data_IF_164123846603
#
_entry.id   IF_164123846603
#
_cell.length_a   1.000
_cell.length_b   1.000
_cell.length_c   1.000
_cell.angle_alpha   90.00
_cell.angle_beta   90.00
_cell.angle_gamma   90.00
#
_symmetry.space_group_name_H-M   'P 1'
#
loop_
_entity.id
_entity.type
_entity.pdbx_description
1 polymer ?
#
# COMPACT_ATOMS: atom_id res chain seq x y z
N UNK A 1 -3.61 -22.35 13.91
CA UNK A 1 -2.49 -21.70 14.00
C UNK A 1 -3.14 -20.69 15.67
N UNK A 2 -2.20 -20.38 16.62
CA UNK A 2 -2.51 -19.43 17.54
C UNK A 2 -2.16 -17.53 16.91
N UNK A 3 -2.72 -17.19 17.27
CA UNK A 3 -2.97 -15.56 17.73
C UNK A 3 -1.89 -14.95 17.40
N UNK A 4 -0.91 -15.56 18.15
CA UNK A 4 0.20 -14.51 18.47
C UNK A 4 1.36 -15.05 17.74
N UNK A 5 1.40 -16.18 16.51
CA UNK A 5 2.04 -16.02 15.18
C UNK A 5 2.05 -15.05 14.26
N UNK A 6 0.59 -14.14 14.17
CA UNK A 6 0.60 -13.39 12.86
C UNK A 6 1.14 -12.40 12.71
N UNK A 7 2.12 -11.39 13.96
CA UNK A 7 2.67 -10.15 13.98
C UNK A 7 3.66 -10.00 13.11
N UNK A 8 4.57 -11.56 13.35
CA UNK A 8 6.22 -11.48 13.32
C UNK A 8 6.32 -11.69 11.05
N UNK A 9 5.32 -12.19 10.75
CA UNK A 9 5.87 -13.05 9.67
C UNK A 9 5.53 -11.32 7.82
N UNK A 10 4.83 -10.80 8.33
CA UNK A 10 4.35 -9.57 7.61
C UNK A 10 5.78 -8.87 7.61
N UNK A 11 6.33 -8.54 8.70
CA UNK A 11 7.23 -7.01 9.08
C UNK A 11 8.45 -7.57 8.46
N UNK A 12 8.77 -8.80 8.61
CA UNK A 12 9.55 -9.43 7.62
C UNK A 12 10.00 -9.26 6.34
N UNK A 13 8.73 -9.70 5.80
CA UNK A 13 8.48 -9.85 4.29
C UNK A 13 8.61 -8.18 3.87
N UNK A 14 7.88 -6.94 4.56
CA UNK A 14 8.48 -5.66 3.95
C UNK A 14 9.47 -5.11 4.59
N UNK A 15 10.19 -5.73 5.64
CA UNK A 15 11.44 -5.16 5.68
C UNK A 15 12.85 -5.51 4.78
N UNK A 16 12.22 -7.16 3.89
CA UNK A 16 12.74 -7.85 2.73
C UNK A 16 12.59 -6.73 1.60
N UNK A 17 11.69 -6.65 1.45
CA UNK A 17 11.11 -5.27 -0.13
C UNK A 17 12.10 -4.19 -0.02
N UNK A 18 11.83 -3.34 1.44
CA UNK A 18 12.12 -2.79 1.64
C UNK A 18 13.99 -2.76 1.55
N UNK A 19 14.66 -3.57 1.85
CA UNK A 19 16.22 -3.77 1.71
C UNK A 19 16.30 -4.12 -0.13
N UNK A 20 15.50 -4.89 -0.95
CA UNK A 20 15.55 -4.94 -2.03
C UNK A 20 15.79 -3.83 -3.12
N UNK A 21 14.11 -3.18 -2.52
CA UNK A 21 13.85 -2.16 -3.73
C UNK A 21 14.35 -0.57 -3.07
N UNK A 22 15.07 -0.70 -2.11
CA UNK A 22 15.29 0.89 -1.25
C UNK A 22 16.67 0.82 -0.65
N UNK A 23 16.88 2.07 -0.59
CA UNK A 23 18.01 1.92 0.83
C UNK A 23 17.96 1.11 1.84
N UNK A 24 19.57 0.62 2.47
CA UNK A 24 19.07 -0.04 4.02
C UNK A 24 18.54 0.65 5.10
N UNK A 25 17.44 0.47 5.04
CA UNK A 25 17.46 0.84 6.40
C UNK A 25 18.11 1.29 7.54
N UNK A 26 17.36 1.84 8.56
CA UNK A 26 18.40 2.40 9.80
C UNK A 26 17.37 2.20 11.07
N UNK A 27 18.23 2.89 12.14
CA UNK A 27 17.42 3.14 13.43
C UNK A 27 17.06 4.58 13.56
N UNK A 28 17.32 5.05 12.48
CA UNK A 28 17.11 6.67 12.63
C UNK A 28 15.92 6.53 11.75
N UNK A 29 15.47 5.57 10.83
CA UNK A 29 14.32 5.83 10.04
C UNK A 29 12.75 5.79 10.84
N UNK A 30 13.45 5.61 12.11
CA UNK A 30 11.45 5.49 13.14
C UNK A 30 11.74 6.71 13.53
N UNK A 31 10.41 6.90 13.80
CA UNK A 31 9.62 7.86 14.22
C UNK A 31 9.89 7.44 16.32
N UNK A 32 9.54 8.49 17.37
CA UNK A 32 9.75 8.02 18.72
C UNK A 32 8.43 7.15 19.04
N UNK A 33 8.31 6.14 19.73
CA UNK A 33 7.37 5.65 20.36
C UNK A 33 6.35 6.89 20.94
N UNK A 34 6.71 7.60 21.72
CA UNK A 34 6.30 8.80 22.23
C UNK A 34 5.35 10.08 21.21
N UNK A 35 5.84 9.77 19.86
CA UNK A 35 4.74 10.01 19.36
C UNK A 35 3.22 9.62 19.06
N UNK A 36 3.48 8.18 18.92
CA UNK A 36 2.53 7.20 18.89
C UNK A 36 1.15 7.40 20.34
N UNK A 37 2.05 7.49 21.56
CA UNK A 37 1.10 7.29 22.92
C UNK A 37 0.69 8.95 22.79
N UNK A 38 1.65 10.20 22.50
CA UNK A 38 0.50 11.37 22.66
C UNK A 38 -0.38 11.22 21.59
N UNK A 39 -0.67 10.77 20.38
CA UNK A 39 -1.89 10.42 19.24
C UNK A 39 -2.87 10.02 20.34
N UNK A 40 -2.44 8.67 20.48
CA UNK A 40 -3.43 7.53 21.17
C UNK A 40 -3.87 8.83 22.41
N UNK A 41 -3.54 9.28 23.06
CA UNK A 41 -3.82 10.39 24.45
C UNK A 41 -4.91 10.99 23.68
N UNK A 42 -4.01 11.69 22.28
CA UNK A 42 -5.15 12.87 21.93
C UNK A 42 -6.09 12.42 21.67
N UNK A 43 -6.35 11.74 20.21
CA UNK A 43 -7.61 10.99 19.72
C UNK A 43 -8.44 9.87 20.98
N UNK A 44 -7.95 9.42 22.55
CA UNK A 44 -8.53 8.31 23.08
C UNK A 44 -8.50 7.24 22.64
N UNK A 45 -7.81 6.78 22.16
CA UNK A 45 -7.40 4.90 21.08
C UNK A 45 -6.19 4.59 21.89
N UNK A 46 -6.00 3.59 21.58
CA UNK A 46 -4.98 2.45 21.34
C UNK A 46 -4.88 2.23 20.17
N UNK A 47 -3.37 2.84 19.58
CA UNK A 47 -3.53 2.53 17.92
C UNK A 47 -2.69 0.66 17.97
N UNK A 48 -3.03 0.47 16.67
CA UNK A 48 -2.53 -1.04 16.44
C UNK A 48 -1.67 -1.01 16.38
N UNK A 49 -1.07 -2.78 16.73
CA UNK A 49 0.19 -3.18 16.75
C UNK A 49 0.77 -3.17 15.36
N UNK A 50 0.42 -3.33 14.09
CA UNK A 50 1.38 -2.84 12.76
C UNK A 50 1.18 -1.35 12.76
N UNK A 51 0.39 -0.46 13.05
CA UNK A 51 0.74 0.66 12.92
C UNK A 51 1.98 1.58 13.76
N UNK A 52 1.75 0.80 14.90
CA UNK A 52 3.00 1.63 15.82
C UNK A 52 4.28 0.72 15.61
N UNK A 53 3.87 -0.57 15.16
CA UNK A 53 5.80 -0.91 14.16
C UNK A 53 5.95 -0.09 13.59
N UNK A 54 5.27 0.08 12.29
CA UNK A 54 5.42 1.29 10.90
C UNK A 54 6.16 2.04 11.49
N UNK A 55 5.15 3.24 12.26
CA UNK A 55 5.87 4.33 12.55
C UNK A 55 7.08 4.31 13.45
N UNK A 56 7.33 3.45 14.45
CA UNK A 56 8.85 3.56 15.12
C UNK A 56 9.96 2.49 14.45
N UNK A 57 9.41 1.68 13.36
CA UNK A 57 10.87 1.51 12.23
C UNK A 57 10.93 2.35 11.24
N UNK A 58 10.22 2.77 10.37
CA UNK A 58 10.09 3.53 8.88
C UNK A 58 9.38 4.17 8.72
N UNK A 59 8.70 5.13 9.95
CA UNK A 59 7.75 6.46 9.66
C UNK A 59 8.40 7.89 9.21
N UNK A 60 9.89 7.64 9.43
CA UNK A 60 10.19 8.78 8.37
C UNK A 60 10.78 8.58 6.96
N UNK A 61 10.40 7.21 6.55
CA UNK A 61 10.98 6.50 4.89
C UNK A 61 9.30 7.34 4.10
N UNK A 62 9.92 8.50 4.10
CA UNK A 62 9.05 9.25 2.97
C UNK A 62 9.07 8.87 1.69
N UNK A 63 10.35 8.18 1.49
CA UNK A 63 10.28 7.58 0.00
C UNK A 63 9.75 6.11 -0.21
N UNK A 64 8.86 5.76 0.92
CA UNK A 64 8.56 4.19 0.86
C UNK A 64 6.96 4.72 1.10
N UNK A 65 6.47 5.48 1.89
CA UNK A 65 4.80 5.72 1.55
C UNK A 65 4.45 6.99 1.55
N UNK A 66 5.07 7.77 1.44
CA UNK A 66 4.66 9.27 0.87
C UNK A 66 4.96 9.66 -0.25
N UNK A 67 5.39 8.47 -1.72
CA UNK A 67 5.55 9.48 -3.19
C UNK A 67 4.68 9.54 -3.88
N UNK A 68 3.67 8.47 -3.09
CA UNK A 68 2.08 9.47 -4.12
C UNK A 68 0.90 9.57 -3.37
N UNK A 69 0.57 8.47 -2.44
CA UNK A 69 -0.63 8.54 -1.28
C UNK A 69 0.44 9.05 -0.02
N UNK A 70 -0.13 9.07 1.36
CA UNK A 70 0.43 9.85 2.38
C UNK A 70 -0.09 9.17 3.28
N UNK A 71 0.93 8.08 3.75
CA UNK A 71 0.48 7.75 5.23
C UNK A 71 0.66 9.24 6.65
N UNK A 72 -0.36 9.17 6.97
CA UNK A 72 -0.70 10.52 8.28
C UNK A 72 0.19 10.25 9.12
N UNK A 73 1.06 11.42 9.96
CA UNK A 73 1.98 11.44 10.97
C UNK A 73 1.17 10.88 12.29
N UNK A 74 1.98 10.62 13.06
CA UNK A 74 0.42 10.14 14.19
C UNK A 74 0.10 11.45 14.65
N UNK A 75 0.61 12.91 14.38
CA UNK A 75 -0.08 14.18 15.01
C UNK A 75 -0.98 14.44 13.93
N UNK A 76 -0.90 13.98 13.39
CA UNK A 76 -1.91 14.36 11.72
C UNK A 76 -3.29 12.84 11.54
N UNK A 77 -3.10 12.05 12.67
CA UNK A 77 -3.98 11.30 12.70
C UNK A 77 -5.60 11.48 13.52
N UNK A 78 -6.64 11.56 12.79
CA UNK A 78 -7.87 11.97 12.99
C UNK A 78 -8.80 10.85 13.38
N UNK A 79 -10.72 11.45 14.08
CA UNK A 79 -11.44 10.70 14.03
C UNK A 79 -12.44 11.70 13.15
N UNK A 80 -12.76 10.16 12.28
CA UNK A 80 -14.10 10.79 11.18
C UNK A 80 -14.71 9.68 11.04
N UNK A 81 -16.25 10.16 11.06
CA UNK A 81 -17.14 9.35 10.66
C UNK A 81 -17.14 7.96 10.82
N UNK A 82 -16.28 7.93 13.04
CA UNK A 82 -16.59 6.57 13.10
C UNK A 82 -15.19 5.95 12.89
N UNK A 83 -14.48 6.31 12.41
CA UNK A 83 -12.85 5.65 11.86
C UNK A 83 -11.66 6.62 12.05
N UNK A 84 -10.68 5.63 12.73
CA UNK A 84 -9.43 6.74 12.53
C UNK A 84 -8.98 6.22 11.16
N UNK A 85 -9.06 7.73 10.72
CA UNK A 85 -7.65 8.22 9.47
C UNK A 85 -6.49 8.55 9.81
N UNK A 86 -5.70 7.38 9.58
CA UNK A 86 -3.99 6.94 9.11
C UNK A 86 -3.45 6.98 7.70
N UNK A 87 -4.20 6.79 6.18
CA UNK A 87 -3.72 6.88 5.14
C UNK A 87 -4.65 7.96 4.57
N UNK A 88 -3.95 9.10 3.54
CA UNK A 88 -5.04 9.93 2.25
C UNK A 88 -4.43 9.48 1.29
N UNK A 89 -5.44 9.09 -0.16
CA UNK A 89 -4.36 9.68 -1.37
C UNK A 89 -4.20 10.63 -1.79
N UNK A 90 -3.30 10.92 -2.42
CA UNK A 90 -2.54 12.19 -3.01
C UNK A 90 -3.58 13.47 -2.80
N UNK A 91 -4.76 13.64 -3.58
CA UNK A 91 -5.39 14.86 -3.40
C UNK A 91 -6.52 14.68 -1.60
N UNK A 92 -6.72 13.61 -1.52
CA UNK A 92 -7.42 13.33 -0.34
C UNK A 92 -8.45 13.49 -0.93
N UNK A 93 -8.53 12.58 -1.88
CA UNK A 93 -10.05 12.44 -1.97
C UNK A 93 -10.71 10.96 -1.58
N UNK A 94 -9.48 10.42 -1.62
CA UNK A 94 -9.71 8.87 -0.89
C UNK A 94 -9.18 8.84 0.86
N UNK A 95 -9.88 8.16 0.96
CA UNK A 95 -9.13 8.38 2.93
C UNK A 95 -9.35 6.38 3.05
N UNK A 96 -8.63 6.00 3.53
CA UNK A 96 -8.76 4.87 4.95
C UNK A 96 -8.31 4.95 5.92
N UNK A 97 -9.26 4.17 6.75
CA UNK A 97 -9.19 4.12 7.90
C UNK A 97 -9.77 2.89 8.88
N UNK A 98 -9.25 2.79 9.93
CA UNK A 98 -10.14 1.39 10.85
C UNK A 98 -11.17 1.95 11.70
N UNK A 99 -12.25 1.16 11.67
CA UNK A 99 -13.36 1.54 12.38
C UNK A 99 -12.91 1.46 13.71
N UNK A 100 -13.76 2.69 14.54
CA UNK A 100 -13.44 2.45 16.33
C UNK A 100 -13.72 0.95 16.69
N UNK A 101 -14.61 0.36 16.52
CA UNK A 101 -15.19 -0.85 17.01
C UNK A 101 -14.36 -1.78 16.60
N UNK A 102 -13.33 -2.25 15.78
CA UNK A 102 -12.50 -2.77 15.51
C UNK A 102 -10.90 -2.51 16.01
N UNK A 103 -10.78 -1.54 17.00
CA UNK A 103 -9.25 -1.12 17.78
C UNK A 103 -9.10 -2.42 18.75
N UNK A 104 -10.52 -2.88 19.12
CA UNK A 104 -9.55 -4.42 20.14
C UNK A 104 -8.75 -4.82 19.49
N UNK A 105 -9.38 -5.34 17.95
CA UNK A 105 -8.12 -6.16 17.76
C UNK A 105 -6.70 -5.89 16.98
N UNK A 106 -5.91 -6.60 17.33
CA UNK A 106 -4.45 -6.30 17.36
C UNK A 106 -3.95 -6.05 15.89
N UNK A 107 -4.42 -6.28 14.92
CA UNK A 107 -4.34 -6.04 13.70
C UNK A 107 -5.99 -5.86 12.93
N UNK A 108 -6.23 -4.94 12.85
CA UNK A 108 -7.89 -4.60 12.80
C UNK A 108 -8.10 -4.65 11.01
N UNK A 109 -9.00 -4.72 10.42
CA UNK A 109 -9.40 -4.15 9.10
C UNK A 109 -9.17 -3.07 8.81
N UNK A 110 -9.05 -2.57 7.88
CA UNK A 110 -9.01 -1.56 6.71
C UNK A 110 -10.04 -1.27 5.69
N UNK A 111 -10.80 0.00 6.31
CA UNK A 111 -11.56 -0.01 5.44
C UNK A 111 -11.34 1.73 4.58
N UNK A 112 -12.12 1.46 3.26
CA UNK A 112 -11.66 3.18 2.53
C UNK A 112 -13.02 3.45 2.28
N UNK A 113 -12.99 4.75 2.01
CA UNK A 113 -14.19 5.63 1.50
C UNK A 113 -13.36 6.50 0.38
N UNK A 114 -14.12 5.86 -0.79
CA UNK A 114 -13.87 6.45 -2.36
C UNK A 114 -14.19 7.88 -2.55
N UNK A 115 -14.96 8.25 -1.87
CA UNK A 115 -15.46 9.87 -1.48
C UNK A 115 -15.30 10.59 -0.45
N UNK A 116 -14.42 10.09 0.36
CA UNK A 116 -14.19 11.18 1.57
C UNK A 116 -13.95 12.92 1.06
N UNK A 117 -13.59 13.27 0.40
CA UNK A 117 -13.73 14.69 0.23
C UNK A 117 -15.31 15.15 -0.76
N UNK A 118 -15.87 14.31 -0.69
CA UNK A 118 -17.43 14.51 -1.44
C UNK A 118 -17.95 15.25 -0.35
N UNK A 119 -17.98 17.08 -0.17
CA UNK A 119 -19.18 17.50 0.71
C UNK A 119 -20.65 17.00 0.45
N UNK A 120 -21.46 17.02 1.68
CA UNK A 120 -22.60 16.75 1.47
C UNK A 120 -23.38 15.09 1.36
N UNK A 121 -22.49 14.42 1.28
CA UNK A 121 -22.55 13.18 0.86
C UNK A 121 -22.05 12.03 2.17
N UNK A 122 -23.13 11.24 2.18
CA UNK A 122 -22.76 10.24 3.44
C UNK A 122 -21.50 9.59 3.37
N UNK A 123 -20.76 9.19 4.16
CA UNK A 123 -19.47 8.59 4.22
C UNK A 123 -19.77 6.93 3.35
N UNK A 124 -19.14 6.73 2.76
CA UNK A 124 -19.34 5.01 2.26
C UNK A 124 -17.88 4.34 2.50
N UNK A 125 -17.78 3.67 3.59
CA UNK A 125 -16.84 2.68 4.16
C UNK A 125 -17.05 1.47 3.73
N UNK A 126 -16.47 0.92 3.24
CA UNK A 126 -16.19 -0.14 2.44
C UNK A 126 -14.49 -0.91 2.86
N UNK A 127 -14.88 -2.23 3.08
CA UNK A 127 -13.87 -3.28 3.69
C UNK A 127 -12.66 -2.98 2.72
N UNK A 128 -11.23 -2.77 2.67
CA UNK A 128 -10.22 -3.24 1.82
C UNK A 128 -9.58 -3.76 2.36
N UNK A 129 -8.90 -4.37 3.38
CA UNK A 129 -8.15 -5.18 3.39
C UNK A 129 -8.46 -5.70 4.82
N UNK A 130 -8.21 -7.03 5.27
CA UNK A 130 -8.29 -7.53 6.80
C UNK A 130 -7.47 -7.17 7.36
N UNK A 131 -6.61 -6.72 7.39
CA UNK A 131 -5.52 -6.67 8.16
C UNK A 131 -4.72 -4.95 7.82
N UNK A 132 -4.67 -4.18 8.87
CA UNK A 132 -3.48 -2.85 8.86
C UNK A 132 -2.29 -3.61 8.52
N UNK A 133 -2.07 -4.60 8.69
CA UNK A 133 -0.60 -5.63 7.85
C UNK A 133 -0.40 -5.53 6.63
N UNK A 134 -1.85 -6.21 5.96
CA UNK A 134 -1.59 -6.20 4.80
C UNK A 134 -1.93 -5.27 4.00
N UNK A 135 -2.59 -3.76 4.22
CA UNK A 135 -2.75 -2.75 3.76
C UNK A 135 -1.62 -2.24 3.29
N UNK A 136 -0.75 -1.66 4.86
CA UNK A 136 0.26 -1.34 4.39
C UNK A 136 1.41 -1.94 3.49
N UNK A 137 1.51 -3.21 3.40
CA UNK A 137 2.34 -3.73 2.70
C UNK A 137 1.88 -3.64 1.05
N UNK A 138 0.42 -4.09 0.67
CA UNK A 138 0.05 -3.43 -0.46
C UNK A 138 0.22 -1.80 -1.08
N UNK A 139 0.57 -1.18 0.27
CA UNK A 139 0.69 0.47 0.00
C UNK A 139 2.42 1.01 -0.32
N UNK A 140 3.09 0.08 0.46
CA UNK A 140 4.69 0.00 -0.29
C UNK A 140 4.37 -0.51 -1.65
N UNK A 141 4.09 -1.34 -1.88
CA UNK A 141 4.05 -2.27 -3.38
C UNK A 141 3.87 -1.22 -4.36
N UNK A 142 2.56 -0.58 -4.21
CA UNK A 142 1.72 0.41 -5.12
C UNK A 142 2.54 1.96 -4.81
N UNK A 143 3.13 2.29 -3.50
CA UNK A 143 4.28 3.39 -3.80
C UNK A 143 5.76 3.34 -4.56
N UNK A 144 6.24 1.97 -4.50
CA UNK A 144 7.30 1.48 -5.42
C UNK A 144 6.68 1.91 -6.85
N UNK A 145 5.69 1.55 -7.24
CA UNK A 145 5.62 1.93 -8.60
C UNK A 145 6.01 3.49 -9.13
N UNK A 146 5.77 4.01 -8.13
CA UNK A 146 6.13 6.02 -8.48
C UNK A 146 7.69 5.64 -7.94
N UNK A 147 8.64 5.18 -6.75
CA UNK A 147 9.13 5.38 -6.68
C UNK A 147 10.42 5.02 -7.38
N UNK A 148 9.93 4.13 -7.93
CA UNK A 148 10.86 3.45 -9.36
C UNK A 148 11.56 4.07 -10.40
N UNK A 149 12.65 4.32 -10.59
CA UNK A 149 13.33 4.25 -11.91
C UNK A 149 13.22 3.54 -12.91
N UNK A 150 13.02 2.22 -13.16
CA UNK A 150 12.46 1.48 -13.95
C UNK A 150 11.49 1.03 -14.29
N UNK A 151 10.15 1.91 -15.06
CA UNK A 151 8.92 1.59 -14.94
C UNK A 151 8.22 1.79 -15.93
N UNK A 152 7.41 1.57 -16.22
CA UNK A 152 6.23 1.41 -17.96
C UNK A 152 4.61 1.21 -17.23
N UNK A 153 4.03 1.98 -18.36
CA UNK A 153 2.50 1.12 -18.27
C UNK A 153 1.87 1.35 -19.39
N UNK A 154 0.38 0.61 -19.86
CA UNK A 154 0.15 0.62 -20.78
C UNK A 154 -1.21 0.13 -20.65
N UNK A 155 -2.19 0.52 -21.09
CA UNK A 155 -3.55 -0.15 -21.76
C UNK A 155 -3.49 -1.16 -21.72
N UNK A 156 -4.75 -1.89 -20.93
CA UNK A 156 -4.67 -3.87 -21.27
C UNK A 156 -6.06 -4.28 -21.14
N UNK A 157 -6.04 -5.01 -21.92
CA UNK A 157 -7.42 -5.82 -22.86
C UNK A 157 -7.37 -7.50 -21.49
N UNK A 158 -8.49 -8.13 -22.19
CA UNK A 158 -8.05 -9.15 -21.11
C UNK A 158 -7.89 -10.45 -21.43
N UNK A 159 -6.83 -10.50 -22.92
CA UNK A 159 -5.71 -10.98 -23.64
C UNK A 159 -4.61 -10.99 -22.94
N UNK A 160 -4.08 -9.46 -22.53
CA UNK A 160 -3.03 -9.02 -21.79
C UNK A 160 -3.11 -9.31 -20.14
N UNK A 161 -4.50 -9.48 -20.03
CA UNK A 161 -4.66 -9.66 -18.64
C UNK A 161 -4.37 -11.34 -18.02
N UNK A 162 -4.83 -12.23 -19.47
CA UNK A 162 -4.29 -13.40 -19.27
C UNK A 162 -2.78 -13.66 -19.37
N UNK A 163 -2.04 -13.09 -20.05
CA UNK A 163 -0.82 -13.44 -20.11
C UNK A 163 -0.30 -13.22 -18.59
N UNK A 164 -0.84 -12.06 -18.39
CA UNK A 164 -0.19 -11.67 -16.60
C UNK A 164 -0.62 -12.97 -15.94
N UNK A 165 -1.71 -13.15 -15.92
CA UNK A 165 -1.95 -14.07 -14.74
C UNK A 165 -1.11 -15.68 -15.01
N UNK A 166 -1.08 -15.80 -16.36
CA UNK A 166 0.06 -17.01 -16.98
C UNK A 166 1.27 -16.71 -16.64
N UNK A 167 1.99 -15.81 -16.30
CA UNK A 167 3.61 -15.66 -16.21
C UNK A 167 4.02 -15.03 -15.24
N UNK A 168 2.91 -14.37 -14.48
CA UNK A 168 3.61 -13.52 -13.20
C UNK A 168 2.63 -14.12 -12.00
N UNK A 169 3.40 -14.48 -11.00
CA UNK A 169 2.95 -14.65 -10.09
C UNK A 169 1.93 -13.57 -9.05
N UNK A 170 0.44 -13.66 -8.94
CA UNK A 170 -0.62 -13.19 -8.30
C UNK A 170 -0.21 -13.19 -6.75
N UNK A 171 0.35 -11.82 -6.18
CA UNK A 171 0.87 -11.42 -4.87
C UNK A 171 -0.39 -11.70 -3.95
N UNK A 172 -0.90 -12.61 -3.37
CA UNK A 172 -2.25 -13.36 -2.48
C UNK A 172 -2.41 -12.07 -1.65
N UNK A 173 -2.82 -10.77 -2.07
CA UNK A 173 -3.54 -10.01 -1.71
C UNK A 173 -4.92 -10.14 -1.48
N UNK A 174 -6.09 -8.96 -0.90
CA UNK A 174 -7.18 -9.17 -1.61
C UNK A 174 -6.94 -7.53 -2.75
N UNK A 175 -8.30 -7.58 -3.42
CA UNK A 175 -8.53 -7.15 -4.70
C UNK A 175 -8.47 -5.48 -3.79
N UNK A 176 -7.87 -4.51 -4.02
CA UNK A 176 -8.25 -3.41 -3.66
C UNK A 176 -9.49 -2.87 -4.43
N UNK A 177 -10.30 -1.62 -4.00
CA UNK A 177 -11.64 -1.07 -4.78
C UNK A 177 -10.72 0.05 -5.29
N UNK A 178 -9.52 0.78 -4.51
CA UNK A 178 -9.31 1.76 -5.11
C UNK A 178 -7.77 1.29 -6.07
N UNK A 179 -7.66 2.03 -7.55
CA UNK A 179 -8.06 3.27 -8.03
C UNK A 179 -9.03 3.09 -8.50
N UNK A 180 -9.29 1.56 -8.97
CA UNK A 180 -10.32 0.88 -9.72
C UNK A 180 -10.48 -0.68 -9.22
N UNK A 181 -11.79 -0.82 -9.11
CA UNK A 181 -11.93 -2.38 -8.69
C UNK A 181 -12.38 -2.80 -9.66
N UNK A 182 -11.51 -4.74 -9.72
CA UNK A 182 -10.49 -4.68 -8.62
C UNK A 182 -8.56 -4.41 -9.39
N UNK A 183 -8.29 -3.71 -8.34
CA UNK A 183 -6.62 -3.70 -8.37
C UNK A 183 -5.74 -4.80 -7.87
N UNK A 184 -5.28 -5.68 -8.61
CA UNK A 184 -4.51 -6.68 -8.81
C UNK A 184 -3.03 -6.68 -8.25
N UNK A 185 -2.13 -6.96 -7.77
CA UNK A 185 -0.61 -7.09 -7.77
C UNK A 185 -0.23 -8.45 -8.11
N UNK A 186 0.68 -8.27 -9.28
CA UNK A 186 1.84 -9.45 -9.76
C UNK A 186 2.92 -9.47 -9.64
N UNK A 187 3.71 -10.12 -9.41
CA UNK A 187 5.45 -10.10 -9.78
C UNK A 187 5.91 -11.50 -8.72
N UNK A 188 7.08 -10.17 -8.24
CA UNK A 188 7.99 -11.29 -7.57
C UNK A 188 8.92 -10.30 -6.90
N UNK A 189 10.55 -10.17 -6.80
CA UNK A 189 11.25 -9.80 -6.13
C UNK A 189 12.08 -8.53 -7.01
N UNK A 190 11.95 -8.53 -8.06
CA UNK A 190 12.73 -7.87 -9.31
C UNK A 190 11.62 -7.02 -10.01
N UNK A 191 10.36 -7.47 -9.93
CA UNK A 191 9.43 -7.28 -11.15
C UNK A 191 7.99 -6.83 -10.15
N UNK A 192 7.06 -5.77 -9.84
CA UNK A 192 5.71 -5.66 -10.15
C UNK A 192 5.03 -4.84 -10.91
N UNK A 193 3.80 -5.89 -10.91
CA UNK A 193 2.97 -5.11 -11.93
C UNK A 193 1.63 -4.98 -11.27
N UNK A 194 0.95 -3.78 -11.75
CA UNK A 194 -0.01 -3.95 -10.68
C UNK A 194 -1.21 -3.17 -12.00
N UNK A 195 -2.42 -4.02 -12.04
CA UNK A 195 -3.73 -4.49 -12.93
C UNK A 195 -4.94 -4.34 -12.18
N UNK A 196 -5.13 -1.89 -12.82
CA UNK A 196 -6.28 -1.73 -11.95
C UNK A 196 -7.69 -2.29 -13.16
N UNK A 197 -8.49 -2.64 -12.54
CA UNK A 197 -9.59 -3.35 -13.50
C UNK A 197 -8.50 -4.26 -14.64
N UNK A 198 -9.75 -3.82 -15.89
CA UNK A 198 -9.76 -4.11 -17.04
C UNK A 198 -8.83 -3.52 -18.09
N UNK A 199 -8.44 -1.92 -17.74
CA UNK A 199 -8.27 -1.12 -18.13
C UNK A 199 -6.80 -0.45 -18.41
N UNK A 200 -5.91 -0.60 -17.29
CA UNK A 200 -4.37 0.15 -17.13
C UNK A 200 -3.86 -1.41 -16.25
N UNK A 201 -2.49 -1.45 -16.73
CA UNK A 201 -0.82 -1.87 -16.37
C UNK A 201 -0.32 -0.73 -15.75
N UNK A 202 0.26 -1.16 -14.63
CA UNK A 202 1.40 0.08 -14.37
C UNK A 202 2.76 -1.37 -13.80
N UNK A 203 3.49 -0.97 -14.32
CA UNK A 203 5.36 -1.91 -14.21
C UNK A 203 6.14 -1.05 -13.69
N UNK A 204 6.63 -1.83 -12.50
CA UNK A 204 8.23 -1.06 -11.46
C UNK A 204 8.82 -1.86 -12.15
N UNK A 205 10.49 -1.93 -11.93
CA UNK A 205 11.04 -3.13 -11.93
C UNK A 205 12.26 -2.41 -11.33
N UNK A 206 13.60 -3.32 -10.40
CA UNK A 206 14.10 -3.29 -9.83
C UNK A 206 15.48 -2.42 -10.53
N UNK A 207 15.60 -2.83 -12.44
CA UNK A 207 16.42 -2.35 -13.36
C UNK A 207 15.82 -2.60 -14.01
N UNK A 208 16.71 -2.08 -14.98
CA UNK A 208 16.84 -2.16 -16.33
C UNK A 208 16.22 -3.31 -17.57
N UNK A 209 17.10 -4.59 -16.48
CA UNK A 209 17.27 -5.69 -17.28
C UNK A 209 16.42 -6.25 -16.84
N UNK A 210 15.48 -6.56 -15.74
CA UNK A 210 14.06 -6.80 -15.24
C UNK A 210 12.86 -6.28 -16.21
N UNK A 211 12.88 -4.44 -16.12
CA UNK A 211 11.92 -4.30 -16.97
C UNK A 211 11.83 -4.52 -18.67
N UNK A 212 12.73 -5.21 -19.01
CA UNK A 212 13.34 -5.62 -20.45
C UNK A 212 12.55 -6.72 -20.67
N UNK A 213 12.49 -7.64 -19.65
CA UNK A 213 12.07 -8.85 -19.31
C UNK A 213 10.95 -8.86 -19.48
N UNK A 214 9.79 -7.73 -18.65
CA UNK A 214 8.54 -7.73 -18.85
C UNK A 214 8.22 -7.14 -20.13
N UNK A 215 8.73 -6.15 -20.99
CA UNK A 215 8.28 -5.92 -21.76
C UNK A 215 8.14 -6.61 -23.28
N UNK A 216 9.59 -7.55 -23.00
CA UNK A 216 9.73 -8.90 -24.00
C UNK A 216 8.67 -9.96 -23.70
N UNK A 217 7.99 -10.06 -22.65
CA UNK A 217 7.15 -10.66 -22.61
C UNK A 217 5.50 -10.27 -22.48
N UNK A 218 5.37 -9.24 -22.55
CA UNK A 218 3.55 -8.71 -22.38
C UNK A 218 3.93 -8.55 -23.74
N UNK A 219 2.57 -8.84 -24.95
CA UNK A 219 2.07 -8.04 -25.98
C UNK A 219 1.67 -6.68 -25.95
N UNK A 220 1.96 -5.93 -25.01
CA UNK A 220 0.68 -4.87 -24.83
C UNK A 220 1.48 -3.48 -25.36
N UNK A 221 0.93 -2.78 -25.84
CA UNK A 221 1.18 -1.15 -26.51
C UNK A 221 1.41 -0.29 -25.43
N UNK A 222 2.93 -0.17 -25.27
CA UNK A 222 3.26 0.68 -23.94
C UNK A 222 3.06 1.88 -23.89
N UNK A 223 2.28 2.54 -23.18
CA UNK A 223 1.38 4.02 -23.27
C UNK A 223 3.27 4.74 -22.96
N UNK A 224 3.89 3.94 -21.95
CA UNK A 224 5.01 4.50 -21.16
C UNK A 224 5.87 3.62 -21.00
N UNK A 225 7.36 3.76 -21.15
CA UNK A 225 8.63 3.29 -20.87
C UNK A 225 9.48 4.54 -19.86
N UNK A 226 9.62 4.06 -18.69
CA UNK A 226 10.51 4.96 -18.06
C UNK A 226 12.43 4.65 -18.39
N UNK A 227 13.16 4.43 -18.44
CA UNK A 227 14.47 4.07 -18.12
C UNK A 227 15.91 5.18 -18.45
N UNK A 228 16.56 5.98 -17.85
CA UNK A 228 17.45 7.03 -17.52
C UNK A 228 18.71 6.67 -18.14
#
# INVERSE_FOLDING_TARGET
MREDEIGHHWWVSVKQWIADWYRPSGVEDGLPIMDCTQAESRLGIVLPQPLKEWYTTAGRRTDIHCVQNRLLSPSQLEIHDNHVIFYLENQSVVAWGIALNDLGSPDPPVSVDLGYASHGRAHQWVEENRTVSEFLFQMVLHEALFASTFSGNAPIDQESIGEIEQHYTHLRFPDWHWPVHPTRFFGDRETLLVVNGAEWLWVAARNQYALMKVVARLSVKWAYLWEP
#
